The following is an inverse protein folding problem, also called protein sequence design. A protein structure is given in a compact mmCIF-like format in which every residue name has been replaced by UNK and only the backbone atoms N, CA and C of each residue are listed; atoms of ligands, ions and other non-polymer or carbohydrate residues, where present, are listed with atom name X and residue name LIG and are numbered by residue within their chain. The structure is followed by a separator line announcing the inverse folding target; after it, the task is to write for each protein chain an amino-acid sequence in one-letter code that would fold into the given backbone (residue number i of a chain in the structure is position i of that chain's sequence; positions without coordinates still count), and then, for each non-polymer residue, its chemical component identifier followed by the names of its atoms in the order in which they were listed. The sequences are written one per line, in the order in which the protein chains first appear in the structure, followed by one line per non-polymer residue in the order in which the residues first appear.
data_IF_044750263948
#
_entry.id   IF_044750263948
#
_cell.length_a   1.000
_cell.length_b   1.000
_cell.length_c   1.000
_cell.angle_alpha   90.00
_cell.angle_beta   90.00
_cell.angle_gamma   90.00
#
_symmetry.space_group_name_H-M   'P 1'
#
loop_
_entity.id
_entity.type
_entity.pdbx_description
1 polymer ?
#
# COMPACT_ATOMS: atom_id res chain seq x y z
N UNK A 1 11.63 -5.96 7.34
CA UNK A 1 9.99 -5.93 7.55
C UNK A 1 9.72 -4.66 6.93
N UNK A 2 8.62 -4.61 6.13
CA UNK A 2 8.44 -3.45 5.09
C UNK A 2 6.82 -3.22 5.44
N UNK A 3 6.70 -2.12 6.34
CA UNK A 3 5.86 -1.41 6.84
C UNK A 3 5.10 -0.28 6.43
N UNK A 4 5.68 0.35 5.65
CA UNK A 4 5.28 1.82 4.82
C UNK A 4 5.28 2.36 3.64
N UNK A 5 4.72 2.72 3.07
CA UNK A 5 4.21 3.33 1.81
C UNK A 5 5.24 3.08 1.20
N UNK A 6 6.50 4.17 1.45
CA UNK A 6 7.82 4.45 0.66
C UNK A 6 8.18 3.73 0.70
N UNK A 7 8.96 3.05 1.69
CA UNK A 7 9.79 1.88 1.83
C UNK A 7 9.30 0.80 0.73
N UNK A 8 8.51 0.32 0.87
CA UNK A 8 8.01 0.09 -0.74
C UNK A 8 7.86 -0.06 -1.78
N UNK A 9 7.72 1.51 -2.11
CA UNK A 9 8.15 2.04 -2.99
C UNK A 9 9.17 2.20 -4.15
N UNK A 10 10.25 2.45 -3.03
CA UNK A 10 11.95 2.11 -2.63
C UNK A 10 12.33 1.10 -3.28
N UNK A 11 11.72 0.36 -2.96
CA UNK A 11 12.04 -1.59 -3.61
C UNK A 11 12.19 -1.38 -4.87
N UNK A 12 10.94 -1.45 -5.16
CA UNK A 12 10.35 -1.18 -6.56
C UNK A 12 10.76 -0.31 -7.65
N UNK A 13 11.25 0.99 -7.23
CA UNK A 13 11.90 1.86 -8.03
C UNK A 13 13.57 1.68 -7.81
N UNK A 14 14.04 0.72 -7.03
CA UNK A 14 15.44 0.47 -6.92
C UNK A 14 15.33 -0.92 -7.57
N UNK A 15 14.95 -1.35 -8.27
CA UNK A 15 14.86 -2.87 -9.18
C UNK A 15 14.99 -3.98 -8.27
N UNK A 16 14.85 -3.67 -6.61
CA UNK A 16 15.44 -4.90 -5.72
C UNK A 16 14.66 -6.28 -5.64
N UNK A 17 12.98 -6.13 -5.92
CA UNK A 17 12.05 -7.33 -5.95
C UNK A 17 11.71 -6.70 -6.91
N UNK A 18 10.40 -7.38 -7.58
CA UNK A 18 9.52 -7.76 -8.24
C UNK A 18 7.81 -7.08 -7.56
N UNK A 19 8.28 -7.75 -6.44
CA UNK A 19 6.63 -7.89 -5.83
C UNK A 19 7.10 -7.90 -4.31
N UNK A 20 6.20 -7.15 -3.52
CA UNK A 20 6.33 -6.86 -2.34
C UNK A 20 5.17 -7.72 -1.38
N UNK A 21 5.64 -8.47 -0.51
CA UNK A 21 4.90 -9.16 0.52
C UNK A 21 4.60 -8.93 1.71
N UNK A 22 3.39 -8.48 2.29
CA UNK A 22 3.36 -7.80 3.79
C UNK A 22 2.45 -8.56 3.91
N UNK A 23 2.86 -8.91 5.52
CA UNK A 23 2.45 -9.89 6.57
C UNK A 23 2.54 -9.11 7.72
N UNK A 24 2.76 -8.62 8.89
CA UNK A 24 2.30 -8.01 10.19
C UNK A 24 1.61 -6.92 10.17
N UNK A 25 2.44 -6.19 9.34
CA UNK A 25 1.73 -4.74 8.74
C UNK A 25 0.00 -4.70 8.08
N UNK A 26 -0.06 -5.98 7.54
CA UNK A 26 -1.35 -5.78 7.67
C UNK A 26 -2.55 -6.70 8.36
N UNK A 27 -2.22 -7.17 9.39
CA UNK A 27 -2.52 -7.24 10.22
C UNK A 27 -3.01 -6.25 11.72
N UNK A 28 -1.98 -5.03 11.79
CA UNK A 28 -2.47 -4.17 12.12
C UNK A 28 -2.91 -3.31 11.40
N UNK A 29 -2.57 -2.95 10.05
CA UNK A 29 -3.60 -2.14 9.16
C UNK A 29 -4.29 -2.82 8.19
N UNK A 30 -5.22 -3.28 8.18
CA UNK A 30 -6.27 -4.49 7.05
C UNK A 30 -6.24 -3.50 5.53
N UNK A 31 -6.29 -1.99 6.11
CA UNK A 31 -6.61 -1.22 4.86
C UNK A 31 -4.96 -1.00 4.05
N UNK A 32 -3.80 -1.25 4.76
CA UNK A 32 -2.76 -0.89 4.57
C UNK A 32 -2.44 -0.62 2.70
N UNK A 33 -3.42 -1.19 2.11
CA UNK A 33 -2.67 -1.40 0.37
C UNK A 33 -3.50 -0.01 0.10
N UNK A 34 -4.76 0.46 0.53
CA UNK A 34 -5.77 1.87 0.11
C UNK A 34 -4.87 3.05 0.96
N UNK A 35 -4.24 2.83 2.03
CA UNK A 35 -3.20 4.48 2.59
C UNK A 35 -2.61 4.16 1.94
N UNK A 36 -1.40 2.76 1.62
CA UNK A 36 -0.41 3.32 0.94
C UNK A 36 -0.72 3.95 -0.69
N UNK A 37 -1.56 3.58 -1.41
CA UNK A 37 -1.89 4.44 -2.64
C UNK A 37 -2.52 5.54 -2.31
N UNK A 38 -3.19 6.18 -1.22
CA UNK A 38 -3.11 7.66 -0.75
C UNK A 38 -1.98 8.00 -0.68
N UNK A 39 -1.23 7.48 -0.02
CA UNK A 39 0.07 8.75 0.16
C UNK A 39 0.96 8.94 -0.71
N UNK A 40 0.82 7.52 -1.94
CA UNK A 40 1.74 7.57 -2.91
C UNK A 40 1.43 7.89 -4.33
N UNK A 41 -0.28 9.07 -3.67
CA UNK A 41 -0.73 9.64 -5.08
C UNK A 41 -1.86 8.70 -6.19
N UNK A 42 -1.61 7.22 -5.91
CA UNK A 42 -2.19 6.35 -6.49
C UNK A 42 -3.59 6.24 -6.64
N UNK A 43 -4.04 6.03 -7.86
CA UNK A 43 -5.44 6.40 -7.74
C UNK A 43 -5.92 4.95 -8.47
N UNK A 44 -6.58 4.76 -7.01
CA UNK A 44 -6.99 2.84 -6.94
C UNK A 44 -8.53 2.77 -7.18
N UNK A 45 -8.95 1.95 -6.87
CA UNK A 45 -10.41 1.55 -7.36
C UNK A 45 -11.12 1.04 -5.64
N UNK A 46 -11.68 2.12 -5.43
CA UNK A 46 -12.25 1.45 -3.49
C UNK A 46 -13.37 0.58 -3.89
N UNK A 47 -13.85 -0.60 -2.92
CA UNK A 47 -15.26 -0.72 -2.84
C UNK A 47 -15.77 0.20 -2.42
N UNK A 48 -17.41 -0.07 -3.73
CA UNK A 48 -18.59 0.64 -3.70
C UNK A 48 -18.91 2.05 -2.55
N UNK A 49 -18.73 0.72 -1.16
CA UNK A 49 -19.25 1.21 -0.08
C UNK A 49 -18.50 2.61 0.42
N UNK A 50 -17.20 2.39 0.02
CA UNK A 50 -15.96 3.41 0.73
C UNK A 50 -15.64 4.58 0.10
N UNK A 51 -16.52 4.47 -1.21
CA UNK A 51 -16.12 5.75 -1.89
C UNK A 51 -16.41 7.26 -1.35
N UNK A 52 -16.95 7.45 -0.71
CA UNK A 52 -17.27 8.58 0.05
C UNK A 52 -15.68 8.79 1.15
N UNK A 53 -14.82 8.03 1.84
CA UNK A 53 -14.10 7.72 2.26
C UNK A 53 -12.66 8.11 1.65
N UNK A 54 -12.98 8.14 0.21
CA UNK A 54 -11.77 7.86 -0.69
C UNK A 54 -10.71 9.42 -0.31
#
# INVERSE_FOLDING_TARGET
LITTAQQAEEILSSEKADLILIGRASLDDPHFPLHAARILGSDVQWPLQYLRAK
#
